data_IF_403757441517
#
_entry.id   IF_403757441517
#
_cell.length_a   1.000
_cell.length_b   1.000
_cell.length_c   1.000
_cell.angle_alpha   90.00
_cell.angle_beta   90.00
_cell.angle_gamma   90.00
#
_symmetry.space_group_name_H-M   'P 1'
#
loop_
_entity.id
_entity.type
_entity.pdbx_description
1 polymer ?
#
# COMPACT_ATOMS: atom_id res chain seq x y z
N UNK A 1 -6.19 -55.46 -34.34
CA UNK A 1 -5.84 -56.42 -34.02
C UNK A 1 -5.87 -57.05 -32.03
N UNK A 2 -6.75 -57.13 -31.58
CA UNK A 2 -6.24 -58.15 -30.49
C UNK A 2 -5.69 -57.34 -29.35
N UNK A 3 -5.88 -57.69 -28.14
CA UNK A 3 -7.15 -58.21 -27.32
C UNK A 3 -6.44 -57.69 -26.00
N UNK A 4 -7.66 -57.55 -25.38
CA UNK A 4 -7.84 -58.18 -23.91
C UNK A 4 -7.18 -59.48 -23.06
N UNK A 5 -6.94 -58.57 -21.74
CA UNK A 5 -7.48 -59.39 -20.78
C UNK A 5 -7.52 -58.85 -19.29
N UNK A 6 -8.37 -59.03 -18.08
CA UNK A 6 -8.68 -58.63 -17.06
C UNK A 6 -8.05 -59.75 -16.13
N UNK A 7 -7.38 -59.10 -14.52
CA UNK A 7 -7.66 -60.08 -14.12
C UNK A 7 -8.07 -59.14 -12.46
N UNK A 8 -9.07 -59.88 -11.68
CA UNK A 8 -9.43 -59.18 -10.21
C UNK A 8 -9.01 -60.40 -9.79
N UNK A 9 -8.75 -59.99 -8.45
CA UNK A 9 -8.55 -60.82 -7.07
C UNK A 9 -9.06 -59.66 -6.08
N UNK A 10 -10.03 -60.17 -5.70
CA UNK A 10 -10.51 -60.17 -3.78
C UNK A 10 -9.40 -60.61 -3.18
N UNK A 11 -9.24 -60.49 -2.13
CA UNK A 11 -8.98 -61.13 -0.66
C UNK A 11 -9.49 -60.21 0.48
N UNK A 12 -10.81 -61.01 0.75
CA UNK A 12 -11.14 -60.83 2.22
C UNK A 12 -11.10 -61.70 3.24
N UNK A 13 -10.62 -61.04 4.73
CA UNK A 13 -10.07 -61.66 5.79
C UNK A 13 -9.85 -60.27 6.57
N UNK A 14 -9.92 -60.22 7.82
CA UNK A 14 -11.05 -60.30 8.81
C UNK A 14 -10.88 -59.76 10.42
N UNK A 15 -11.90 -58.99 10.86
CA UNK A 15 -12.41 -58.42 12.03
C UNK A 15 -11.37 -58.49 13.03
N UNK A 16 -11.44 -57.66 13.79
CA UNK A 16 -10.03 -57.56 15.16
C UNK A 16 -10.95 -56.29 16.14
N UNK A 17 -12.09 -56.72 16.45
CA UNK A 17 -12.50 -55.79 17.72
C UNK A 17 -11.65 -55.71 18.77
N UNK A 18 -11.22 -54.34 19.51
CA UNK A 18 -10.92 -54.32 20.51
C UNK A 18 -10.96 -52.68 20.93
N UNK A 19 -11.83 -52.45 21.50
CA UNK A 19 -12.17 -51.81 22.99
C UNK A 19 -11.05 -50.05 23.50
N UNK A 20 -12.09 -49.08 23.43
CA UNK A 20 -12.19 -48.27 24.27
C UNK A 20 -10.88 -47.82 25.04
N UNK A 21 -10.62 -46.22 24.47
CA UNK A 21 -10.06 -45.27 25.10
C UNK A 21 -10.61 -43.69 24.39
N UNK A 22 -10.61 -43.20 25.94
CA UNK A 22 -11.61 -42.08 26.42
C UNK A 22 -11.34 -40.92 25.37
N UNK A 23 -12.45 -40.51 25.20
CA UNK A 23 -12.68 -39.01 24.42
C UNK A 23 -12.42 -37.86 25.04
N UNK A 24 -11.01 -37.35 24.49
CA UNK A 24 -10.61 -35.65 24.55
C UNK A 24 -11.11 -35.08 23.62
N UNK A 25 -12.17 -33.79 23.73
CA UNK A 25 -12.64 -33.22 23.16
C UNK A 25 -11.67 -32.33 22.96
N UNK A 26 -11.16 -31.79 21.20
CA UNK A 26 -10.40 -30.78 20.85
C UNK A 26 -11.21 -29.59 21.73
N UNK A 27 -10.95 -28.99 22.34
CA UNK A 27 -11.81 -27.80 22.68
C UNK A 27 -10.94 -26.82 21.61
N UNK A 28 -12.33 -26.90 20.64
CA UNK A 28 -12.86 -25.40 19.12
C UNK A 28 -12.55 -24.28 20.04
N UNK A 29 -10.99 -23.62 19.79
CA UNK A 29 -11.24 -22.71 20.07
C UNK A 29 -11.61 -21.54 18.95
N UNK A 30 -13.15 -21.83 18.54
CA UNK A 30 -13.51 -20.78 17.24
C UNK A 30 -12.73 -19.46 17.16
N UNK A 31 -11.97 -19.36 16.46
CA UNK A 31 -11.35 -17.81 15.98
C UNK A 31 -12.59 -17.04 15.86
N UNK A 32 -12.87 -15.96 16.40
CA UNK A 32 -14.72 -15.59 15.90
C UNK A 32 -14.29 -14.80 14.58
N UNK A 33 -14.80 -15.45 13.43
CA UNK A 33 -14.05 -15.04 11.77
C UNK A 33 -15.27 -13.53 11.89
N UNK A 34 -14.98 -12.24 12.42
CA UNK A 34 -16.10 -11.66 12.19
C UNK A 34 -16.27 -11.32 11.21
N UNK A 35 -17.93 -11.25 10.83
CA UNK A 35 -18.51 -10.97 9.42
C UNK A 35 -17.77 -9.67 8.74
N UNK A 36 -17.53 -10.08 7.04
CA UNK A 36 -17.62 -9.01 6.46
C UNK A 36 -18.08 -7.17 6.48
N UNK A 37 -19.82 -7.44 7.40
CA UNK A 37 -20.14 -6.61 7.61
C UNK A 37 -20.20 -5.39 8.59
N UNK A 38 -18.69 -5.50 9.51
CA UNK A 38 -18.56 -5.22 10.73
C UNK A 38 -16.91 -4.07 10.36
N UNK A 39 -16.57 -4.72 9.04
CA UNK A 39 -15.50 -3.46 8.23
C UNK A 39 -15.84 -2.35 7.50
N UNK A 40 -17.42 -2.63 7.42
CA UNK A 40 -17.57 -1.04 6.72
C UNK A 40 -17.36 0.14 7.07
N UNK A 41 -16.50 1.19 6.30
CA UNK A 41 -16.48 2.70 7.04
C UNK A 41 -17.53 3.08 7.42
N UNK A 42 -17.77 3.80 8.61
CA UNK A 42 -19.12 3.68 9.20
C UNK A 42 -18.78 6.09 9.23
N UNK A 43 -17.19 6.35 8.33
CA UNK A 43 -17.64 7.93 8.53
C UNK A 43 -17.06 8.33 6.93
N UNK A 44 -16.58 9.96 7.00
CA UNK A 44 -16.41 10.07 5.72
C UNK A 44 -14.52 10.05 5.94
N UNK A 45 -13.98 10.49 7.26
CA UNK A 45 -13.16 10.01 7.64
C UNK A 45 -12.28 8.62 7.58
N UNK A 46 -13.20 7.81 7.55
CA UNK A 46 -12.71 6.21 7.80
C UNK A 46 -12.71 5.74 6.13
N UNK A 47 -13.94 6.22 5.26
CA UNK A 47 -13.93 5.37 4.28
C UNK A 47 -12.19 6.06 3.56
N UNK A 48 -12.02 7.21 3.46
CA UNK A 48 -10.85 7.99 3.13
C UNK A 48 -9.52 7.78 3.50
N UNK A 49 -9.40 7.49 4.94
CA UNK A 49 -8.32 6.63 5.77
C UNK A 49 -8.22 5.25 5.11
N UNK A 50 -9.29 4.40 4.82
CA UNK A 50 -8.72 3.29 4.71
C UNK A 50 -8.24 3.23 3.21
N UNK A 51 -8.66 4.17 2.00
CA UNK A 51 -8.10 4.29 1.07
C UNK A 51 -6.34 4.53 1.06
N UNK A 52 -6.64 5.88 2.05
CA UNK A 52 -5.51 6.36 2.08
C UNK A 52 -3.98 5.36 2.88
N UNK A 53 -4.25 4.75 3.78
CA UNK A 53 -3.26 4.05 4.32
C UNK A 53 -2.93 2.71 3.38
N UNK A 54 -4.00 2.39 2.49
CA UNK A 54 -3.77 1.29 1.26
C UNK A 54 -2.87 1.87 0.44
N UNK A 55 -2.91 3.02 0.10
CA UNK A 55 -2.17 3.66 -0.54
C UNK A 55 -0.46 3.45 -0.78
N UNK A 56 -0.47 4.27 0.61
CA UNK A 56 0.85 4.33 1.66
C UNK A 56 1.52 3.35 1.89
N UNK A 57 0.77 2.13 2.02
CA UNK A 57 1.09 0.90 2.63
C UNK A 57 1.63 0.20 1.21
N UNK A 58 1.28 0.39 0.02
CA UNK A 58 1.60 -0.48 -0.90
C UNK A 58 3.00 0.86 -1.75
N UNK A 59 2.73 2.22 -1.58
CA UNK A 59 4.22 2.89 -1.80
C UNK A 59 5.48 2.54 -1.08
N UNK A 60 4.99 2.74 -0.17
CA UNK A 60 6.24 2.39 1.13
C UNK A 60 6.77 0.93 0.70
N UNK A 61 6.13 0.07 0.87
CA UNK A 61 6.33 -1.59 0.54
C UNK A 61 7.42 -0.99 -1.00
N UNK A 62 7.23 -0.55 -2.02
CA UNK A 62 7.65 -0.53 -2.98
C UNK A 62 9.19 0.46 -2.70
N UNK A 63 8.91 1.41 -2.10
CA UNK A 63 9.78 1.87 -1.90
C UNK A 63 11.47 1.43 -0.88
N UNK A 64 10.36 0.74 -0.26
CA UNK A 64 11.59 -0.29 0.81
C UNK A 64 11.71 -1.42 -0.37
N UNK A 65 11.11 -1.75 -1.44
CA UNK A 65 12.15 -3.05 -2.18
C UNK A 65 13.35 -2.42 -2.93
N UNK A 66 13.35 -1.73 -3.57
CA UNK A 66 14.85 -1.13 -4.11
C UNK A 66 15.78 -0.80 -3.34
N UNK A 67 16.79 -1.34 -3.71
CA UNK A 67 18.28 -1.20 -3.18
C UNK A 67 18.68 -0.09 -3.19
N UNK A 68 18.90 0.54 -2.05
CA UNK A 68 20.10 1.66 -1.21
C UNK A 68 21.12 2.43 -3.03
N UNK A 69 21.88 1.52 -3.36
CA UNK A 69 22.51 1.54 -4.71
C UNK A 69 21.62 1.99 -6.30
N UNK A 70 20.38 1.89 -5.39
CA UNK A 70 19.62 2.24 -6.80
C UNK A 70 18.76 3.28 -6.40
N UNK A 71 18.85 3.64 -5.10
CA UNK A 71 18.14 4.85 -5.24
C UNK A 71 18.13 6.02 -6.18
N UNK A 72 19.43 6.43 -6.50
CA UNK A 72 19.84 7.13 -8.18
C UNK A 72 19.32 6.86 -9.50
N UNK A 73 18.39 5.70 -9.44
CA UNK A 73 18.23 5.08 -10.66
C UNK A 73 17.08 6.37 -11.69
N UNK A 74 17.38 6.09 -12.33
CA UNK A 74 16.40 7.24 -13.87
C UNK A 74 16.63 5.93 -14.71
N UNK A 75 15.31 5.97 -15.20
CA UNK A 75 14.59 5.33 -16.43
C UNK A 75 15.66 5.78 -17.71
N UNK A 76 16.00 4.93 -18.97
CA UNK A 76 16.82 5.07 -19.73
C UNK A 76 16.04 4.36 -21.34
N UNK A 77 16.71 4.92 -22.32
CA UNK A 77 15.52 4.20 -23.71
C UNK A 77 14.28 5.05 -23.82
N UNK A 78 14.34 5.77 -23.84
CA UNK A 78 13.27 6.77 -24.16
C UNK A 78 13.14 8.58 -23.84
N UNK A 79 11.78 8.92 -23.83
CA UNK A 79 12.33 10.39 -23.84
C UNK A 79 11.90 10.69 -21.87
N UNK A 80 13.22 10.84 -21.35
CA UNK A 80 13.34 10.94 -19.85
C UNK A 80 13.41 11.74 -19.43
N UNK A 81 14.33 13.13 -19.86
CA UNK A 81 14.62 14.30 -19.83
C UNK A 81 14.19 14.93 -18.48
N UNK A 82 14.58 15.17 -17.28
CA UNK A 82 13.84 15.76 -16.21
C UNK A 82 12.83 15.03 -15.24
N UNK A 83 12.63 13.53 -15.75
CA UNK A 83 12.12 13.01 -14.87
C UNK A 83 13.35 12.90 -13.45
N UNK A 84 12.40 12.80 -12.22
CA UNK A 84 13.15 11.93 -10.78
C UNK A 84 13.75 11.08 -10.83
N UNK A 85 14.73 10.63 -10.09
CA UNK A 85 15.55 9.41 -9.75
C UNK A 85 14.35 8.55 -9.05
N UNK A 86 14.56 7.33 -8.49
CA UNK A 86 13.73 6.92 -7.22
C UNK A 86 13.92 7.22 -5.92
N UNK A 87 14.26 7.65 -5.98
CA UNK A 87 14.70 8.17 -4.32
C UNK A 87 14.14 9.79 -4.12
N UNK A 88 14.63 10.66 -5.33
CA UNK A 88 13.70 11.90 -5.44
C UNK A 88 11.92 11.67 -5.46
N UNK A 89 11.45 10.33 -6.47
CA UNK A 89 10.07 10.24 -6.40
C UNK A 89 9.43 10.16 -4.78
N UNK A 90 10.36 9.04 -3.86
CA UNK A 90 9.91 9.06 -2.49
C UNK A 90 9.82 10.37 -1.81
N UNK A 91 10.96 11.24 -2.41
CA UNK A 91 11.41 12.48 -1.32
C UNK A 91 9.86 13.26 -1.63
N UNK A 92 10.00 13.28 -2.92
CA UNK A 92 8.62 14.61 -3.58
C UNK A 92 7.04 14.22 -2.87
N UNK A 93 6.78 12.41 -2.36
CA UNK A 93 5.94 11.95 -2.07
C UNK A 93 5.39 12.72 -0.70
N UNK A 94 6.94 12.49 0.01
CA UNK A 94 7.11 12.75 1.61
C UNK A 94 6.49 14.06 1.37
N UNK A 95 6.92 15.52 0.65
CA UNK A 95 7.34 16.31 0.66
C UNK A 95 5.66 16.79 0.79
N UNK A 96 5.16 16.36 -0.42
CA UNK A 96 3.75 16.94 -1.03
C UNK A 96 2.67 16.08 -0.28
N UNK A 97 3.02 15.43 0.85
CA UNK A 97 2.04 14.82 1.76
C UNK A 97 1.81 15.71 2.91
N UNK A 98 3.03 16.05 3.18
CA UNK A 98 2.61 17.09 4.39
C UNK A 98 2.39 18.10 3.65
N UNK A 99 2.38 18.90 2.54
CA UNK A 99 1.71 19.91 2.13
C UNK A 99 0.64 19.78 2.00
N UNK A 100 -0.30 19.05 1.59
CA UNK A 100 -1.51 18.75 1.45
C UNK A 100 -2.04 19.07 2.47
N UNK A 101 -1.88 18.42 3.94
CA UNK A 101 -2.16 18.19 5.32
C UNK A 101 -1.24 19.22 6.04
N UNK A 102 -0.79 20.19 5.39
CA UNK A 102 -0.65 21.74 6.05
C UNK A 102 -1.80 22.42 5.43
N UNK A 103 -2.06 22.44 4.23
CA UNK A 103 -2.48 23.30 3.71
C UNK A 103 -4.67 22.66 4.36
N UNK A 104 -5.02 21.61 4.36
CA UNK A 104 -5.99 21.26 5.15
C UNK A 104 -6.54 22.07 6.61
N UNK A 105 -5.18 22.21 7.05
CA UNK A 105 -5.48 22.87 8.50
C UNK A 105 -5.05 24.04 8.12
N UNK A 106 -5.14 24.64 7.53
CA UNK A 106 -4.90 26.27 6.97
C UNK A 106 -3.13 26.78 7.49
N UNK A 107 -2.44 25.38 7.53
CA UNK A 107 -0.86 25.82 7.63
C UNK A 107 -0.16 25.93 6.35
N UNK A 108 1.15 26.69 6.40
CA UNK A 108 1.71 26.85 5.18
C UNK A 108 2.13 25.64 4.99
N UNK A 109 2.32 24.89 3.67
CA UNK A 109 2.98 23.99 3.34
C UNK A 109 4.24 24.29 3.37
N UNK A 110 5.47 22.94 2.76
CA UNK A 110 6.51 23.43 2.79
C UNK A 110 7.18 23.68 0.95
N UNK A 111 7.77 24.47 1.35
CA UNK A 111 8.47 24.91 -0.22
C UNK A 111 9.06 24.12 -0.87
N UNK A 112 8.89 24.09 -2.26
CA UNK A 112 9.60 23.03 -3.02
C UNK A 112 9.64 22.24 -3.41
N UNK A 113 8.38 21.21 -3.04
CA UNK A 113 8.20 19.93 -2.91
C UNK A 113 8.30 19.50 -4.09
N UNK A 114 8.33 20.07 -5.41
CA UNK A 114 8.79 19.56 -6.57
C UNK A 114 10.12 18.68 -6.88
N UNK A 115 10.75 19.76 -6.08
CA UNK A 115 12.12 19.32 -5.96
C UNK A 115 12.49 18.14 -4.36
N UNK A 116 11.38 17.76 -3.89
CA UNK A 116 11.39 16.97 -2.82
C UNK A 116 11.59 17.82 -1.91
N UNK A 117 11.67 19.18 -1.32
CA UNK A 117 11.45 20.16 -0.43
C UNK A 117 12.57 20.40 0.61
N UNK A 118 12.86 20.98 1.41
CA UNK A 118 13.99 21.50 2.07
C UNK A 118 14.33 20.52 3.38
N UNK A 119 13.54 19.26 3.19
CA UNK A 119 14.59 17.98 4.27
C UNK A 119 15.49 17.74 4.04
N UNK A 120 16.62 17.33 5.10
CA UNK A 120 18.09 16.71 4.53
C UNK A 120 18.07 15.34 4.42
N UNK A 121 17.21 14.49 4.33
CA UNK A 121 17.54 13.28 4.00
C UNK A 121 17.42 12.99 2.87
N UNK A 122 18.67 12.07 2.61
CA UNK A 122 19.21 11.25 1.46
C UNK A 122 19.54 10.12 1.50
N UNK A 123 19.26 9.21 2.21
CA UNK A 123 19.74 8.13 2.29
C UNK A 123 18.57 7.17 2.53
N UNK A 124 18.39 6.18 1.62
CA UNK A 124 17.43 5.29 1.71
C UNK A 124 16.73 5.61 2.98
N UNK A 125 17.34 5.06 4.09
CA UNK A 125 16.72 5.21 5.81
C UNK A 125 16.46 6.60 5.85
N UNK A 126 16.75 7.21 5.76
CA UNK A 126 16.48 8.62 5.91
C UNK A 126 15.31 9.11 5.13
N UNK A 127 14.98 8.64 4.21
CA UNK A 127 13.73 9.06 2.99
C UNK A 127 12.70 7.94 3.11
N UNK A 128 12.94 7.11 3.68
CA UNK A 128 12.21 5.80 4.30
C UNK A 128 11.32 6.55 6.01
N UNK A 129 12.04 6.96 6.32
CA UNK A 129 11.56 8.03 7.90
C UNK A 129 10.79 8.94 7.38
N UNK A 130 11.66 9.96 6.34
CA UNK A 130 10.52 10.90 6.02
C UNK A 130 9.71 10.92 5.62
N UNK A 131 9.22 9.58 4.34
CA UNK A 131 8.11 9.37 4.25
C UNK A 131 6.94 8.67 4.79
N UNK A 132 7.21 8.00 5.82
CA UNK A 132 6.70 7.78 7.22
C UNK A 132 6.02 8.95 8.25
N UNK A 133 6.77 9.51 8.36
CA UNK A 133 6.88 10.57 9.32
C UNK A 133 5.51 11.76 8.42
N UNK A 134 5.38 11.87 7.38
CA UNK A 134 4.72 12.36 6.38
C UNK A 134 3.28 11.91 6.12
N UNK A 135 3.38 9.96 6.08
CA UNK A 135 2.00 9.61 6.50
C UNK A 135 1.40 9.69 8.01
N UNK A 136 2.53 9.62 9.10
CA UNK A 136 2.11 9.68 10.46
C UNK A 136 1.25 11.15 10.36
N UNK A 137 1.82 12.05 10.19
CA UNK A 137 0.88 13.48 10.10
C UNK A 137 -0.12 13.12 9.22
N UNK A 138 -0.11 13.01 7.99
CA UNK A 138 -1.79 12.81 7.17
C UNK A 138 -2.67 12.26 7.54
N UNK A 139 -2.39 11.58 8.26
CA UNK A 139 -3.57 10.44 8.98
C UNK A 139 -3.64 10.82 10.27
N UNK A 140 -2.81 11.84 10.97
CA UNK A 140 -3.53 12.39 12.23
C UNK A 140 -4.29 13.64 11.45
N UNK A 141 -4.07 14.17 10.40
CA UNK A 141 -4.93 15.71 10.36
C UNK A 141 -6.16 14.87 9.73
N UNK A 142 -5.81 13.76 8.90
CA UNK A 142 -7.41 13.12 8.16
C UNK A 142 -8.25 12.70 8.87
N UNK A 143 -7.59 12.01 10.16
CA UNK A 143 -8.78 11.58 11.22
C UNK A 143 -9.43 12.89 12.28
N UNK A 144 -9.47 14.13 11.45
CA UNK A 144 -10.45 15.53 11.69
C UNK A 144 -11.46 15.68 10.95
N UNK A 145 -11.03 14.99 10.10
CA UNK A 145 -12.13 15.10 8.93
C UNK A 145 -13.69 14.58 8.99
N UNK A 146 -14.76 15.88 9.38
CA UNK A 146 -16.76 15.03 9.50
C UNK A 146 -17.14 15.47 8.46
N UNK A 147 -18.34 14.89 8.49
CA UNK A 147 -19.31 15.36 7.73
C UNK A 147 -19.89 17.10 7.67
N UNK A 148 -19.54 17.28 9.10
CA UNK A 148 -19.69 19.11 9.02
C UNK A 148 -18.64 20.02 8.38
N UNK A 149 -16.91 19.56 8.13
CA UNK A 149 -16.48 20.03 8.03
C UNK A 149 -15.49 19.92 6.38
N UNK A 150 -16.49 18.63 5.90
CA UNK A 150 -15.79 18.14 4.28
C UNK A 150 -15.61 18.50 3.50
N UNK A 151 -16.46 19.96 3.58
CA UNK A 151 -16.84 20.76 2.35
C UNK A 151 -16.28 22.34 2.60
N UNK A 152 -15.66 21.78 3.43
CA UNK A 152 -14.75 23.48 3.96
C UNK A 152 -14.00 23.86 3.13
N UNK A 153 -13.78 25.75 3.00
CA UNK A 153 -12.92 25.71 1.75
C UNK A 153 -11.52 25.18 2.20
N UNK A 154 -10.36 24.68 1.09
CA UNK A 154 -9.05 24.74 1.23
C UNK A 154 -8.44 25.89 -0.28
N UNK A 155 -7.59 26.78 0.27
CA UNK A 155 -6.51 26.32 -0.51
C UNK A 155 -5.23 27.05 -0.29
N UNK A 156 -4.46 26.67 -1.21
CA UNK A 156 -3.13 26.96 -1.37
C UNK A 156 -2.29 26.81 -2.08
N UNK A 157 -0.89 26.60 -2.56
CA UNK A 157 -0.27 26.12 -3.75
C UNK A 157 -0.35 25.02 -4.64
N UNK A 158 -0.80 23.74 -3.48
CA UNK A 158 -0.65 22.52 -3.82
C UNK A 158 -2.16 22.01 -3.61
N UNK A 159 -3.40 22.64 -3.01
CA UNK A 159 -4.29 22.00 -3.45
C UNK A 159 -5.18 22.88 -4.11
N UNK A 160 -5.23 23.80 -4.62
CA UNK A 160 -5.81 25.01 -5.19
C UNK A 160 -7.06 25.61 -5.00
N UNK A 161 -7.95 25.62 -5.93
CA UNK A 161 -9.26 26.06 -4.80
C UNK A 161 -9.82 25.01 -4.49
N UNK A 162 -10.12 24.09 -3.48
CA UNK A 162 -10.34 22.78 -2.74
C UNK A 162 -11.10 22.93 -2.11
N UNK A 163 -11.30 21.60 -1.14
CA UNK A 163 -12.01 21.09 0.00
C UNK A 163 -11.29 20.51 0.57
N UNK A 164 -11.53 20.42 2.14
CA UNK A 164 -11.17 19.32 3.01
C UNK A 164 -11.24 18.23 2.35
N UNK A 165 -11.89 17.64 2.19
CA UNK A 165 -12.78 16.35 1.23
C UNK A 165 -11.59 16.37 -0.31
N UNK A 166 -12.00 16.86 -0.77
CA UNK A 166 -11.18 17.46 -2.44
C UNK A 166 -9.52 16.83 -2.06
N UNK A 167 -8.70 17.57 -1.27
CA UNK A 167 -7.57 17.33 -0.95
C UNK A 167 -7.09 16.31 -0.53
N UNK A 168 -8.02 15.46 0.67
CA UNK A 168 -7.78 14.60 1.17
C UNK A 168 -8.23 13.46 -0.03
N UNK A 169 -8.87 13.71 -1.07
CA UNK A 169 -8.90 12.46 -2.13
C UNK A 169 -7.26 12.73 -2.81
N UNK A 170 -7.02 14.21 -3.42
CA UNK A 170 -6.09 14.46 -3.92
C UNK A 170 -5.10 13.49 -3.26
N UNK A 171 -4.81 13.44 -1.78
CA UNK A 171 -3.23 12.88 -1.37
C UNK A 171 -3.28 11.53 -1.62
N UNK A 172 -4.87 10.58 -1.84
CA UNK A 172 -4.50 9.47 -2.06
C UNK A 172 -4.62 9.27 -3.93
N UNK A 173 -4.64 10.29 -4.94
CA UNK A 173 -4.62 9.90 -6.27
C UNK A 173 -2.91 10.23 -6.03
N UNK A 174 -2.09 11.43 -5.65
CA UNK A 174 -1.02 11.81 -5.67
C UNK A 174 -0.09 10.91 -5.42
N UNK A 175 -0.45 10.00 -4.72
CA UNK A 175 0.29 8.70 -3.94
C UNK A 175 0.35 7.25 -5.08
N UNK A 176 -1.09 7.08 -5.06
CA UNK A 176 -0.96 5.92 -6.33
C UNK A 176 -0.29 6.66 -7.71
N UNK A 177 -0.16 7.56 -8.41
CA UNK A 177 0.17 7.96 -9.43
C UNK A 177 1.67 7.95 -9.64
N UNK A 178 2.43 8.24 -8.47
CA UNK A 178 3.30 7.99 -7.64
C UNK A 178 3.98 6.43 -7.60
N UNK A 179 3.15 6.11 -7.14
CA UNK A 179 3.56 4.59 -6.99
C UNK A 179 3.28 3.96 -8.38
N UNK A 180 2.72 3.42 -9.56
CA UNK A 180 2.54 3.28 -10.57
C UNK A 180 4.44 3.66 -11.41
N UNK A 181 4.74 4.68 -11.31
CA UNK A 181 6.15 5.17 -11.38
C UNK A 181 6.86 4.13 -10.49
N UNK A 182 7.20 4.19 -8.98
CA UNK A 182 7.84 3.19 -8.62
C UNK A 182 8.03 1.44 -9.41
N UNK A 183 6.54 1.21 -9.52
CA UNK A 183 6.54 -0.11 -9.91
C UNK A 183 6.98 -0.41 -11.06
N UNK A 184 6.94 0.54 -12.15
CA UNK A 184 7.67 -0.12 -13.30
C UNK A 184 9.34 0.16 -13.13
N UNK A 185 9.67 1.40 -12.09
CA UNK A 185 11.47 1.63 -11.96
C UNK A 185 12.17 -0.02 -11.13
N UNK A 186 10.83 -0.37 -10.53
CA UNK A 186 11.44 -1.86 -9.92
C UNK A 186 11.52 -2.41 -11.32
N UNK A 187 10.54 -2.36 -12.00
CA UNK A 187 10.65 -3.75 -12.68
C UNK A 187 11.72 -3.86 -14.16
N UNK A 188 11.84 -2.08 -14.16
CA UNK A 188 13.35 -1.60 -15.25
C UNK A 188 14.75 -2.44 -14.23
N UNK A 189 15.04 -2.13 -12.46
CA UNK A 189 16.10 -2.93 -12.65
C UNK A 189 15.61 -4.66 -12.18
N UNK A 190 15.02 -5.44 -12.38
CA UNK A 190 14.40 -6.59 -12.21
C UNK A 190 14.05 -7.04 -11.14
N UNK A 191 13.46 -5.74 -10.27
CA UNK A 191 12.45 -6.19 -8.27
C UNK A 191 11.36 -6.37 -9.36
N UNK A 192 10.91 -7.50 -8.92
CA UNK A 192 9.00 -7.73 -9.06
C UNK A 192 8.75 -7.12 -8.01
N UNK A 193 7.67 -6.17 -8.26
CA UNK A 193 6.46 -5.35 -7.07
C UNK A 193 6.21 -6.35 -5.87
N UNK A 194 6.46 -5.95 -4.49
CA UNK A 194 5.90 -6.28 -3.22
C UNK A 194 3.83 -6.96 -3.55
N UNK A 195 3.21 -5.94 -4.60
CA UNK A 195 1.97 -6.29 -3.72
C UNK A 195 1.84 -7.53 -5.65
N UNK A 196 2.80 -7.47 -6.60
CA UNK A 196 2.62 -8.25 -7.50
C UNK A 196 2.82 -9.49 -7.03
N UNK A 197 4.13 -9.75 -5.87
CA UNK A 197 4.56 -10.78 -4.82
C UNK A 197 3.31 -11.40 -4.36
N UNK A 198 2.23 -10.48 -3.84
CA UNK A 198 1.64 -10.91 -2.55
C UNK A 198 0.27 -11.27 -3.46
N UNK A 199 0.13 -11.24 -4.43
CA UNK A 199 -0.91 -11.89 -4.91
C UNK A 199 -1.08 -12.70 -6.13
N UNK A 200 0.26 -13.40 -5.83
CA UNK A 200 1.15 -14.39 -6.28
C UNK A 200 0.50 -14.26 -8.09
N UNK A 201 0.50 -12.88 -8.65
CA UNK A 201 0.76 -12.46 -10.00
C UNK A 201 1.71 -13.02 -10.93
N UNK A 202 1.65 -14.05 -11.89
CA UNK A 202 2.86 -14.49 -12.66
C UNK A 202 2.88 -13.06 -13.56
N UNK A 203 4.03 -12.82 -13.66
CA UNK A 203 4.72 -12.01 -14.57
C UNK A 203 5.09 -13.21 -15.61
N UNK A 204 4.56 -13.25 -17.18
CA UNK A 204 5.01 -13.65 -18.37
C UNK A 204 6.39 -13.22 -18.76
#
# INVERSE_FOLDING_TARGET
MRFLRACALLVICSIGVSAVGKSGTPQDSATKQTSPKDDIPKSIADSVSGTLQFTEGNFLAAAEAMPEDKYSFIPKGGNFDGVRSFGEQVKHVACVQFAFFNEFEGKKPPDDCEKGGHDPAKTKAELIKYLKDSYDYGNGVLATLTAANALDRVEGRYAGPSTKLGISVAAVWHITDHYGQLVEYLRMNGIVPPMTQKYGIKVR
#
